data_IF_562832180663
#
_entry.id   IF_562832180663
#
_cell.length_a   1.000
_cell.length_b   1.000
_cell.length_c   1.000
_cell.angle_alpha   90.00
_cell.angle_beta   90.00
_cell.angle_gamma   90.00
#
_symmetry.space_group_name_H-M   'P 1'
#
loop_
_entity.id
_entity.type
_entity.pdbx_description
1 polymer ?
#
# COMPACT_ATOMS: atom_id res chain seq x y z
N UNK A 1 -17.97 47.22 -30.57
CA UNK A 1 -17.67 46.57 -29.38
C UNK A 1 -17.53 44.68 -29.87
N UNK A 2 -16.20 44.45 -29.52
CA UNK A 2 -16.10 43.03 -29.73
C UNK A 2 -15.92 41.99 -29.33
N UNK A 3 -17.32 41.33 -28.47
CA UNK A 3 -16.93 40.02 -27.96
C UNK A 3 -16.10 39.04 -28.05
N UNK A 4 -15.03 38.73 -27.09
CA UNK A 4 -14.17 37.65 -26.90
C UNK A 4 -14.81 36.18 -26.46
N UNK A 5 -14.69 35.21 -27.54
CA UNK A 5 -15.25 34.41 -27.26
C UNK A 5 -14.44 33.48 -25.98
N UNK A 6 -14.76 33.55 -24.85
CA UNK A 6 -13.73 32.19 -24.18
C UNK A 6 -13.88 31.08 -24.75
N UNK A 7 -13.25 29.98 -25.22
CA UNK A 7 -13.34 29.10 -25.48
C UNK A 7 -12.90 28.20 -24.23
N UNK A 8 -13.68 27.21 -23.86
CA UNK A 8 -13.78 26.27 -22.62
C UNK A 8 -12.40 25.58 -22.83
N UNK A 9 -11.63 25.63 -21.64
CA UNK A 9 -10.51 24.81 -21.55
C UNK A 9 -11.00 23.07 -21.33
N UNK A 10 -10.79 22.20 -22.25
CA UNK A 10 -11.21 20.99 -22.14
C UNK A 10 -10.49 20.60 -20.90
N UNK A 11 -10.85 19.61 -19.74
CA UNK A 11 -10.78 19.29 -18.74
C UNK A 11 -10.33 17.64 -19.45
N UNK A 12 -9.23 17.88 -19.80
CA UNK A 12 -8.26 16.31 -19.90
C UNK A 12 -8.68 15.52 -18.54
N UNK A 13 -9.67 14.96 -18.76
CA UNK A 13 -9.75 13.91 -17.30
C UNK A 13 -8.55 12.98 -17.76
N UNK A 14 -7.41 13.10 -17.38
CA UNK A 14 -6.53 11.81 -17.16
C UNK A 14 -6.70 11.14 -15.62
N UNK A 15 -7.59 10.04 -15.94
CA UNK A 15 -7.31 9.20 -14.85
C UNK A 15 -6.28 8.78 -13.74
N UNK A 16 -6.65 9.08 -13.00
CA UNK A 16 -5.42 9.14 -12.29
C UNK A 16 -4.56 7.75 -12.41
N UNK A 17 -3.24 8.42 -12.45
CA UNK A 17 -2.08 6.88 -12.51
C UNK A 17 -2.28 6.01 -11.93
N UNK A 18 -3.01 6.03 -10.29
CA UNK A 18 -2.79 4.71 -9.45
C UNK A 18 -4.33 4.43 -8.78
N UNK A 19 -5.09 3.55 -8.46
CA UNK A 19 -6.18 3.10 -8.14
C UNK A 19 -6.52 3.12 -6.23
N UNK A 20 -6.69 2.72 -5.43
CA UNK A 20 -7.06 3.24 -4.17
C UNK A 20 -8.15 1.98 -3.65
N UNK A 21 -7.61 0.86 -3.28
CA UNK A 21 -8.82 -0.38 -3.19
C UNK A 21 -8.88 -0.80 -1.38
N UNK A 22 -9.67 -1.18 -0.60
CA UNK A 22 -8.98 -2.21 0.38
C UNK A 22 -8.38 -3.10 -0.28
N UNK A 23 -7.32 -3.37 1.54
CA UNK A 23 -5.84 -4.06 1.25
C UNK A 23 -6.94 -5.77 1.02
N UNK A 24 -6.08 -6.55 0.71
CA UNK A 24 -6.30 -7.89 0.35
C UNK A 24 -5.40 -8.60 0.68
N UNK A 25 -5.69 -10.33 0.65
CA UNK A 25 -4.84 -11.14 1.65
C UNK A 25 -3.73 -11.41 0.87
N UNK A 26 -3.59 -11.08 -0.22
CA UNK A 26 -2.66 -11.01 -1.55
C UNK A 26 -1.68 -9.89 -1.72
N UNK A 27 -2.00 -9.06 -0.74
CA UNK A 27 -1.40 -7.79 -0.63
C UNK A 27 0.16 -7.86 0.49
N UNK A 28 0.12 -9.06 1.30
CA UNK A 28 0.75 -9.00 2.55
C UNK A 28 2.01 -8.65 1.90
N UNK A 29 2.77 -9.58 1.20
CA UNK A 29 3.96 -9.42 0.70
C UNK A 29 4.42 -8.76 0.09
N UNK A 30 4.10 -7.78 -0.73
CA UNK A 30 4.05 -6.91 -1.65
C UNK A 30 4.18 -5.56 -0.36
N UNK A 31 2.92 -5.27 0.31
CA UNK A 31 3.10 -4.72 1.48
C UNK A 31 4.29 -4.32 2.68
N UNK A 32 4.69 -5.95 3.23
CA UNK A 32 5.77 -5.43 3.85
C UNK A 32 7.14 -5.14 3.35
N UNK A 33 7.16 -5.80 2.10
CA UNK A 33 8.37 -5.18 1.36
C UNK A 33 8.32 -4.29 1.11
N UNK A 34 7.21 -3.16 0.74
CA UNK A 34 7.06 -1.75 0.62
C UNK A 34 7.68 -0.82 2.06
N UNK A 35 6.88 -1.67 3.26
CA UNK A 35 7.65 -1.32 4.52
C UNK A 35 8.81 -1.45 4.67
N UNK A 36 9.28 -2.64 4.67
CA UNK A 36 10.90 -2.40 4.74
C UNK A 36 11.54 -1.47 4.04
N UNK A 37 11.48 -1.25 3.19
CA UNK A 37 11.57 -0.36 1.84
C UNK A 37 11.64 0.97 2.64
N UNK A 38 11.01 1.45 2.86
CA UNK A 38 10.15 2.79 3.37
C UNK A 38 10.68 3.56 4.97
N UNK A 39 11.11 2.33 5.53
CA UNK A 39 11.07 2.32 7.11
C UNK A 39 12.62 1.82 7.82
N UNK A 40 12.70 0.68 6.58
CA UNK A 40 14.16 -0.21 7.16
C UNK A 40 13.71 -1.33 8.05
N UNK A 41 14.37 -2.81 8.02
CA UNK A 41 14.22 -4.02 8.62
C UNK A 41 14.02 -3.46 10.14
N UNK A 42 14.61 -2.44 11.06
CA UNK A 42 14.28 -1.87 12.13
C UNK A 42 12.65 -1.25 12.60
N UNK A 43 12.09 -1.17 11.67
CA UNK A 43 10.72 -0.57 11.61
C UNK A 43 9.82 -1.10 13.14
N UNK A 44 9.96 -2.50 12.92
CA UNK A 44 9.29 -3.77 14.04
C UNK A 44 9.54 -2.68 15.91
N UNK A 45 10.80 -2.19 15.96
CA UNK A 45 10.85 -1.32 17.08
C UNK A 45 10.47 -0.25 17.16
N UNK A 46 9.71 0.43 16.62
CA UNK A 46 9.37 1.87 16.65
C UNK A 46 8.14 1.60 17.59
N UNK A 47 7.99 2.86 18.59
CA UNK A 47 7.07 2.88 19.67
C UNK A 47 5.56 2.63 18.67
N UNK A 48 5.16 3.11 17.74
CA UNK A 48 3.94 3.08 17.26
C UNK A 48 3.65 1.37 17.04
N UNK A 49 4.64 0.86 16.78
CA UNK A 49 4.55 -0.90 16.27
C UNK A 49 3.48 -1.19 17.77
N UNK A 50 3.85 -1.17 18.95
CA UNK A 50 3.10 -2.05 20.19
C UNK A 50 1.94 -1.72 20.02
N UNK A 51 1.35 -0.71 19.41
CA UNK A 51 0.04 -0.35 18.94
C UNK A 51 -0.98 -1.61 18.07
N UNK A 52 0.19 -1.71 17.32
CA UNK A 52 -0.13 -3.07 16.50
C UNK A 52 0.29 -4.33 16.25
N UNK A 53 1.07 -4.56 17.35
CA UNK A 53 1.25 -5.89 17.11
C UNK A 53 0.64 -6.93 17.83
N UNK A 54 0.56 -8.11 17.21
CA UNK A 54 -0.54 -9.11 17.13
C UNK A 54 -2.32 -8.73 17.11
N UNK A 55 -2.58 -7.49 16.63
CA UNK A 55 -3.77 -6.66 16.16
C UNK A 55 -4.30 -6.77 14.51
N UNK A 56 -5.31 -6.61 14.91
CA UNK A 56 -6.08 -6.93 13.19
C UNK A 56 -6.51 -4.93 12.78
N UNK A 57 -5.76 -4.87 11.72
CA UNK A 57 -6.30 -3.49 11.51
C UNK A 57 -8.07 -3.10 11.55
N UNK A 58 -8.89 -1.76 11.68
CA UNK A 58 -9.90 -1.34 11.87
C UNK A 58 -10.49 -2.07 10.30
N UNK A 59 -11.90 -2.44 11.08
CA UNK A 59 -12.26 -3.21 9.48
C UNK A 59 -12.61 -2.11 8.57
N UNK A 60 -12.15 -2.68 7.39
CA UNK A 60 -12.54 -1.43 6.35
C UNK A 60 -11.36 -0.58 5.82
N UNK A 61 -10.37 -0.19 7.25
CA UNK A 61 -9.92 0.83 7.43
C UNK A 61 -8.70 0.56 6.60
N UNK A 62 -7.61 -1.14 6.15
CA UNK A 62 -6.83 -1.15 5.29
C UNK A 62 -6.72 -0.48 4.00
N UNK A 63 -6.09 0.08 3.49
CA UNK A 63 -5.84 0.59 1.94
C UNK A 63 -4.61 0.49 1.60
N UNK A 64 -5.25 0.07 -0.15
CA UNK A 64 -3.73 -0.46 -0.90
C UNK A 64 -3.88 0.74 -1.92
N UNK A 65 -2.97 1.34 -2.42
CA UNK A 65 -2.32 2.48 -3.50
C UNK A 65 -1.73 1.16 -4.77
N UNK A 66 -2.46 1.03 -5.46
CA UNK A 66 -2.12 -0.13 -6.89
C UNK A 66 -2.24 0.71 -7.70
N UNK A 67 -1.17 0.68 -8.75
CA UNK A 67 -0.66 1.25 -10.26
C UNK A 67 -0.58 -0.12 -11.31
N UNK A 68 -1.37 0.13 -12.56
CA UNK A 68 -1.11 -0.53 -13.45
C UNK A 68 0.35 -0.76 -14.21
N UNK A 69 1.12 -1.56 -14.46
CA UNK A 69 2.11 -2.05 -15.46
C UNK A 69 2.15 -1.13 -16.48
N UNK A 70 3.32 -0.56 -16.93
CA UNK A 70 3.00 0.37 -18.28
C UNK A 70 2.31 -0.47 -19.63
N UNK A 71 2.51 -1.63 -19.53
CA UNK A 71 2.38 -2.86 -20.73
C UNK A 71 0.48 -2.27 -20.91
N UNK A 72 -0.29 -2.29 -20.26
CA UNK A 72 -1.80 -2.24 -20.03
C UNK A 72 -2.49 -1.16 -20.50
N UNK A 73 -1.54 -0.13 -20.74
CA UNK A 73 -1.54 1.39 -21.00
C UNK A 73 -1.76 1.28 -22.83
N UNK A 74 -0.72 0.53 -23.17
CA UNK A 74 -0.19 0.19 -24.79
C UNK A 74 -1.48 -0.11 -25.44
N UNK A 75 -2.24 -0.93 -24.96
CA UNK A 75 -2.96 -2.18 -25.27
C UNK A 75 -4.53 -1.50 -25.59
N UNK A 76 -4.74 -0.47 -24.77
CA UNK A 76 -6.26 0.42 -24.65
C UNK A 76 -6.17 1.68 -25.32
N UNK A 77 -5.23 2.34 -26.43
CA UNK A 77 -4.93 2.95 -27.51
C UNK A 77 -5.13 2.27 -29.07
N UNK A 78 -4.77 1.23 -29.30
CA UNK A 78 -4.70 0.29 -30.49
C UNK A 78 -6.22 -0.57 -30.77
N UNK A 79 -7.09 0.01 -30.61
CA UNK A 79 -8.30 -0.03 -31.76
C UNK A 79 -8.06 -0.24 -32.95
N UNK A 80 -7.74 -1.59 -33.64
CA UNK A 80 -7.32 -1.87 -34.74
C UNK A 80 -8.70 -1.63 -35.47
N UNK A 81 -8.60 -0.57 -36.64
CA UNK A 81 -9.82 -1.07 -37.52
C UNK A 81 -10.02 -2.08 -38.34
N UNK A 82 -11.39 -3.00 -38.20
CA UNK A 82 -11.80 -3.95 -38.70
C UNK A 82 -12.00 -3.74 -40.55
N UNK A 83 -10.94 -3.71 -40.96
CA UNK A 83 -10.92 -3.98 -42.84
C UNK A 83 -10.04 -4.96 -43.28
N UNK A 84 -10.84 -6.12 -43.97
CA UNK A 84 -10.40 -7.27 -44.13
C UNK A 84 -9.41 -7.09 -45.36
N UNK A 85 -8.50 -7.62 -45.99
CA UNK A 85 -7.96 -8.14 -47.02
C UNK A 85 -6.86 -9.34 -46.92
N UNK A 86 -6.86 -10.46 -47.23
CA UNK A 86 -6.45 -11.63 -47.31
C UNK A 86 -5.07 -11.02 -48.21
N UNK A 87 -4.11 -11.29 -47.97
CA UNK A 87 -3.26 -11.74 -48.92
C UNK A 87 -2.20 -12.67 -48.73
N UNK A 88 -1.83 -13.94 -48.88
CA UNK A 88 -0.75 -15.00 -48.88
C UNK A 88 0.72 -14.45 -49.04
N UNK A 89 1.33 -15.23 -48.17
CA UNK A 89 2.67 -15.82 -48.94
C UNK A 89 3.84 -14.49 -47.45
N UNK A 90 4.63 -15.47 -47.44
CA UNK A 90 6.25 -16.00 -47.91
C UNK A 90 6.59 -16.43 -46.34
N UNK A 91 6.93 -18.22 -46.81
CA UNK A 91 7.95 -18.61 -45.60
C UNK A 91 9.01 -18.09 -45.54
N UNK A 92 9.58 -17.40 -44.18
CA UNK A 92 11.18 -17.04 -43.62
C UNK A 92 11.30 -18.20 -42.91
N UNK A 93 12.48 -18.62 -43.09
CA UNK A 93 13.40 -20.42 -42.40
C UNK A 93 13.40 -19.34 -40.96
N UNK A 94 13.78 -20.37 -39.95
CA UNK A 94 14.42 -20.44 -38.67
C UNK A 94 15.48 -19.96 -38.27
N UNK A 95 15.99 -19.39 -38.38
CA UNK A 95 17.81 -18.91 -37.83
C UNK A 95 18.11 -17.35 -37.19
N UNK A 96 18.62 -17.21 -36.41
CA UNK A 96 19.27 -15.99 -35.48
C UNK A 96 17.86 -15.83 -34.33
N UNK A 97 17.43 -16.62 -33.05
CA UNK A 97 17.30 -16.66 -31.83
C UNK A 97 18.93 -16.42 -30.93
N UNK A 98 19.52 -15.62 -31.35
CA UNK A 98 20.19 -15.65 -29.93
C UNK A 98 20.15 -15.19 -28.64
N UNK A 99 19.69 -16.14 -27.56
CA UNK A 99 19.59 -15.64 -26.16
C UNK A 99 20.47 -14.94 -25.96
N UNK A 100 19.98 -13.74 -24.99
CA UNK A 100 21.16 -12.59 -24.71
C UNK A 100 21.40 -13.42 -23.38
N UNK A 101 21.33 -14.42 -22.90
CA UNK A 101 21.71 -14.81 -21.63
C UNK A 101 23.15 -15.57 -21.75
N UNK A 102 24.08 -14.88 -21.32
CA UNK A 102 25.40 -15.44 -21.46
C UNK A 102 26.04 -16.73 -20.92
N UNK A 103 25.17 -17.36 -20.21
CA UNK A 103 25.14 -18.72 -19.35
C UNK A 103 24.48 -19.90 -19.63
N UNK A 104 24.52 -20.65 -21.11
CA UNK A 104 24.07 -21.73 -21.42
C UNK A 104 25.14 -22.75 -21.77
N UNK A 105 26.00 -23.15 -21.12
CA UNK A 105 26.87 -24.26 -21.62
C UNK A 105 26.41 -25.46 -21.05
N UNK A 106 25.72 -26.34 -21.64
CA UNK A 106 25.83 -27.59 -21.04
C UNK A 106 24.94 -28.55 -22.01
N UNK A 107 24.88 -29.29 -22.16
CA UNK A 107 24.06 -30.51 -23.29
C UNK A 107 22.42 -31.16 -22.89
N UNK A 108 21.65 -30.74 -23.16
CA UNK A 108 20.30 -31.09 -23.36
C UNK A 108 18.85 -30.26 -23.51
N UNK A 109 18.41 -30.35 -24.50
CA UNK A 109 17.51 -29.55 -25.10
C UNK A 109 15.79 -29.37 -24.82
N UNK A 110 15.95 -29.69 -23.41
CA UNK A 110 14.29 -29.85 -23.58
C UNK A 110 14.13 -29.86 -21.94
N UNK A 111 14.35 -29.34 -21.14
CA UNK A 111 13.94 -29.06 -19.59
C UNK A 111 14.08 -27.91 -18.69
N UNK A 112 15.34 -26.58 -19.38
CA UNK A 112 15.62 -25.69 -18.40
C UNK A 112 15.05 -24.58 -18.90
N UNK A 113 14.23 -23.98 -19.33
CA UNK A 113 13.92 -22.98 -20.09
C UNK A 113 12.25 -22.41 -19.20
N UNK A 114 11.86 -23.08 -17.93
CA UNK A 114 10.53 -23.17 -17.33
C UNK A 114 10.77 -22.40 -16.03
N UNK A 115 11.57 -21.65 -15.92
CA UNK A 115 11.49 -20.55 -14.57
C UNK A 115 11.86 -19.14 -14.87
N UNK A 116 11.33 -18.92 -16.44
CA UNK A 116 11.80 -17.33 -16.69
C UNK A 116 10.36 -17.04 -15.58
N UNK A 117 10.58 -15.73 -15.02
CA UNK A 117 9.82 -14.77 -14.16
C UNK A 117 8.21 -14.61 -15.35
N UNK A 118 7.47 -15.28 -15.06
CA UNK A 118 6.26 -14.46 -15.86
C UNK A 118 5.67 -13.73 -15.82
N UNK A 119 6.14 -12.50 -17.08
CA UNK A 119 5.78 -11.60 -17.46
C UNK A 119 4.30 -11.09 -17.67
N UNK A 120 3.81 -10.92 -16.17
CA UNK A 120 2.07 -11.13 -16.62
C UNK A 120 1.80 -9.79 -17.16
N UNK A 121 1.12 -9.02 -18.41
CA UNK A 121 0.84 -7.80 -18.80
C UNK A 121 -0.11 -7.64 -17.74
N UNK A 122 -0.80 -7.98 -17.14
CA UNK A 122 -1.62 -7.29 -16.26
C UNK A 122 -1.62 -7.09 -14.99
N UNK A 123 0.03 -7.02 -14.20
CA UNK A 123 0.28 -6.85 -12.83
C UNK A 123 -0.09 -5.72 -12.32
N UNK A 124 -0.93 -5.43 -11.03
CA UNK A 124 -1.09 -4.57 -10.52
C UNK A 124 0.16 -4.35 -9.29
N UNK A 125 1.00 -3.65 -9.72
CA UNK A 125 2.07 -3.18 -8.64
C UNK A 125 1.47 -2.65 -7.69
N UNK A 126 1.44 -3.06 -5.90
CA UNK A 126 1.41 -2.03 -4.81
C UNK A 126 2.50 -0.97 -4.53
N UNK A 127 2.08 0.20 -4.37
CA UNK A 127 2.62 1.46 -4.27
C UNK A 127 2.84 2.35 -3.33
N UNK A 128 1.66 2.26 -2.78
CA UNK A 128 1.05 2.58 -1.43
C UNK A 128 0.50 1.91 -0.47
N UNK A 129 0.28 1.49 0.55
CA UNK A 129 -0.34 1.50 1.93
C UNK A 129 -0.65 2.21 3.24
N UNK A 130 -1.87 2.38 3.52
CA UNK A 130 -2.13 2.74 4.67
C UNK A 130 -3.10 2.02 5.87
N UNK A 131 -3.10 2.05 7.30
CA UNK A 131 -3.80 1.32 7.63
C UNK A 131 -4.19 2.18 9.25
N UNK A 132 -5.20 2.21 9.71
CA UNK A 132 -6.34 2.63 11.35
C UNK A 132 -6.19 1.24 12.13
N UNK A 133 -5.92 1.56 13.39
CA UNK A 133 -5.71 0.22 14.27
C UNK A 133 -7.12 0.72 15.54
N UNK A 134 -7.50 0.16 15.88
CA UNK A 134 -8.29 0.57 17.09
C UNK A 134 -7.37 0.47 18.44
N UNK A 135 -7.78 1.66 18.84
CA UNK A 135 -6.63 2.42 20.83
C UNK A 135 -8.24 3.07 21.22
N UNK A 136 -7.41 3.14 22.97
CA UNK A 136 -8.13 4.09 23.53
C UNK A 136 -6.91 5.31 23.52
N UNK A 137 -7.43 6.19 23.48
CA UNK A 137 -6.53 7.38 23.90
C UNK A 137 -7.07 8.18 25.48
N UNK A 138 -6.64 7.73 26.04
CA UNK A 138 -6.92 7.59 28.08
C UNK A 138 -8.00 7.12 28.14
N UNK A 139 -8.37 6.04 27.57
CA UNK A 139 -9.69 5.22 28.15
C UNK A 139 -10.67 6.37 27.24
N UNK A 140 -10.49 7.06 26.16
CA UNK A 140 -11.27 7.82 24.71
C UNK A 140 -11.43 7.05 23.69
N UNK A 141 -12.63 6.11 23.20
CA UNK A 141 -12.24 5.33 21.76
C UNK A 141 -11.50 6.19 20.10
N UNK A 142 -10.45 5.74 20.07
CA UNK A 142 -9.70 6.47 18.93
C UNK A 142 -9.52 5.51 17.99
N UNK A 143 -8.72 6.09 16.61
CA UNK A 143 -7.98 5.68 15.97
C UNK A 143 -6.22 5.81 15.80
N UNK A 144 -5.61 4.52 15.43
CA UNK A 144 -4.64 5.25 15.40
C UNK A 144 -3.64 5.19 14.17
N UNK A 145 -3.49 6.01 12.98
CA UNK A 145 -2.91 6.13 11.51
C UNK A 145 -1.60 5.71 11.29
N UNK A 146 -1.29 4.65 10.66
CA UNK A 146 -0.09 4.15 10.28
C UNK A 146 0.28 2.69 10.76
N UNK A 147 0.82 2.16 8.97
CA UNK A 147 2.03 2.80 8.81
C UNK A 147 1.57 3.24 7.60
N UNK A 148 1.94 4.81 6.70
CA UNK A 148 1.33 4.94 6.22
C UNK A 148 3.06 5.12 5.25
N UNK A 149 3.00 4.45 3.81
CA UNK A 149 4.30 4.18 2.99
C UNK A 149 3.63 4.49 1.18
N UNK A 150 4.80 4.90 1.01
CA UNK A 150 4.56 5.12 -0.85
C UNK A 150 5.45 4.89 -1.60
N UNK A 151 5.82 3.78 -2.47
CA UNK A 151 6.83 3.92 -3.32
C UNK A 151 7.97 4.68 -3.47
N UNK A 152 9.26 4.49 -3.24
CA UNK A 152 10.21 5.84 -3.44
C UNK A 152 10.14 6.31 -5.05
N UNK A 153 9.86 5.28 -6.27
CA UNK A 153 9.77 5.97 -7.84
C UNK A 153 8.21 6.22 -7.82
N UNK A 154 7.22 6.20 -6.81
CA UNK A 154 5.90 6.90 -7.22
C UNK A 154 5.26 8.12 -6.29
N UNK A 155 6.57 8.76 -5.48
CA UNK A 155 6.65 9.53 -4.74
C UNK A 155 6.23 10.92 -6.09
N UNK A 156 5.67 12.06 -4.86
CA UNK A 156 5.02 13.31 -5.55
C UNK A 156 3.73 13.20 -6.26
N UNK A 157 3.19 11.58 -6.98
CA UNK A 157 2.13 11.58 -7.54
C UNK A 157 1.01 11.88 -6.60
N UNK A 158 0.77 12.20 -5.33
CA UNK A 158 -0.19 12.40 -4.58
C UNK A 158 -1.00 11.23 -4.02
N UNK A 159 -0.06 9.93 -4.26
CA UNK A 159 -0.85 8.82 -3.50
C UNK A 159 -0.62 8.45 -1.84
N UNK A 160 0.29 9.39 -1.00
CA UNK A 160 0.21 9.46 0.35
C UNK A 160 -1.23 10.74 0.90
N UNK A 161 -1.56 11.37 -0.08
CA UNK A 161 -2.16 12.54 0.31
C UNK A 161 -3.78 12.06 -0.06
N UNK A 162 -3.84 10.71 -1.38
CA UNK A 162 -5.23 10.29 -1.14
C UNK A 162 -5.67 8.62 -0.82
N UNK A 163 -4.38 8.31 -0.19
CA UNK A 163 -4.52 7.34 0.86
C UNK A 163 -5.08 7.97 2.20
N UNK A 164 -4.22 9.03 2.79
CA UNK A 164 -5.04 9.61 3.82
C UNK A 164 -6.08 10.24 3.75
N UNK A 165 -6.32 10.64 2.90
CA UNK A 165 -8.23 11.30 2.72
C UNK A 165 -9.20 10.32 2.38
N UNK A 166 -8.50 9.45 1.55
CA UNK A 166 -9.57 8.11 1.74
C UNK A 166 -10.11 7.12 3.23
N UNK A 167 -8.80 7.33 3.70
CA UNK A 167 -8.84 6.49 5.13
C UNK A 167 -9.60 7.66 6.36
N UNK A 168 -9.46 8.52 6.13
CA UNK A 168 -10.16 9.74 7.28
C UNK A 168 -11.55 9.35 6.69
N UNK A 169 -11.73 10.05 5.45
CA UNK A 169 -13.52 9.87 4.91
C UNK A 169 -14.08 8.52 5.75
N UNK A 170 -13.50 7.21 5.12
CA UNK A 170 -13.85 6.35 5.57
C UNK A 170 -14.06 5.74 7.29
N UNK A 171 -12.67 6.10 8.02
CA UNK A 171 -12.97 6.63 9.29
C UNK A 171 -14.54 7.15 9.79
N UNK A 172 -14.38 8.27 9.15
CA UNK A 172 -15.70 9.02 9.48
C UNK A 172 -17.12 8.62 9.27
N UNK A 173 -16.78 7.63 7.69
CA UNK A 173 -18.43 7.22 7.50
C UNK A 173 -18.58 6.27 8.53
N UNK A 174 -17.80 5.73 9.20
CA UNK A 174 -18.18 4.68 9.92
C UNK A 174 -18.16 4.80 11.81
N UNK A 175 -17.84 6.24 11.50
CA UNK A 175 -18.80 6.84 13.12
C UNK A 175 -17.62 7.04 14.34
N UNK A 176 -16.13 6.70 13.57
CA UNK A 176 -14.66 6.97 14.45
C UNK A 176 -14.76 7.98 14.75
N UNK A 177 -14.71 9.16 16.22
CA UNK A 177 -15.04 9.86 17.15
C UNK A 177 -13.26 11.02 16.27
N UNK A 178 -12.11 10.23 16.25
CA UNK A 178 -11.23 10.76 16.07
C UNK A 178 -10.05 9.79 15.42
N UNK A 179 -8.88 10.38 15.07
CA UNK A 179 -7.68 9.48 14.92
C UNK A 179 -6.52 10.42 15.17
N UNK A 180 -5.36 9.48 15.67
CA UNK A 180 -3.69 9.66 16.42
C UNK A 180 -3.43 9.71 15.29
N UNK A 181 -2.13 9.80 15.26
CA UNK A 181 -0.49 9.24 14.33
C UNK A 181 0.87 10.33 15.25
N UNK A 182 1.83 9.53 15.29
CA UNK A 182 3.02 9.96 15.44
C UNK A 182 4.12 10.09 13.86
N UNK A 183 3.97 11.22 13.38
CA UNK A 183 4.25 11.81 12.35
C UNK A 183 5.10 13.26 12.09
N UNK A 184 5.09 13.52 11.29
CA UNK A 184 5.39 14.86 11.16
C UNK A 184 4.60 16.11 10.81
N UNK A 185 4.29 17.14 11.38
CA UNK A 185 3.64 18.21 11.78
C UNK A 185 3.06 18.79 10.33
N UNK A 186 4.47 19.02 9.59
CA UNK A 186 4.32 20.23 8.51
C UNK A 186 3.69 19.31 7.56
N UNK A 187 3.65 17.93 7.64
CA UNK A 187 3.00 17.21 6.67
C UNK A 187 1.60 16.69 6.85
N UNK A 188 1.37 16.62 8.15
CA UNK A 188 0.10 16.26 8.44
C UNK A 188 -0.81 17.19 8.42
N UNK A 189 -0.30 18.40 9.04
CA UNK A 189 -1.34 19.88 8.90
C UNK A 189 -2.42 19.90 7.74
N UNK A 190 -2.07 19.70 6.93
CA UNK A 190 -3.13 20.19 5.40
C UNK A 190 -4.06 19.11 5.57
N UNK A 191 -4.16 17.94 6.72
CA UNK A 191 -5.45 16.91 6.79
C UNK A 191 -6.05 17.85 7.93
N UNK A 192 -5.80 18.74 8.50
CA UNK A 192 -6.47 19.31 9.72
C UNK A 192 -5.72 18.34 11.29
N UNK A 193 -4.55 17.37 10.83
CA UNK A 193 -4.34 17.07 12.52
C UNK A 193 -3.13 18.51 12.87
N UNK A 194 -3.57 18.04 14.21
CA UNK A 194 -2.57 18.87 14.95
C UNK A 194 -1.88 18.31 16.53
N UNK A 195 -0.55 19.29 17.29
CA UNK A 195 -0.53 18.50 18.46
C UNK A 195 -1.19 19.01 19.40
N UNK A 196 -2.60 19.84 19.36
CA UNK A 196 -3.35 20.89 20.50
C UNK A 196 -3.48 20.26 21.71
N UNK A 197 -4.77 19.01 21.72
CA UNK A 197 -5.20 18.42 22.24
C UNK A 197 -4.37 16.70 22.50
N UNK A 198 -3.12 16.29 22.02
CA UNK A 198 -2.22 15.48 22.86
C UNK A 198 -1.36 15.63 23.26
N UNK A 199 -1.49 16.81 24.42
CA UNK A 199 -0.45 17.16 25.63
C UNK A 199 -0.72 16.36 26.68
N UNK A 200 -1.81 15.86 27.05
CA UNK A 200 -1.90 14.70 28.28
C UNK A 200 -2.04 13.21 28.06
N UNK A 201 -1.89 12.82 26.49
CA UNK A 201 -1.52 11.71 25.81
C UNK A 201 -0.46 11.41 26.02
N UNK A 202 -0.11 10.00 25.97
CA UNK A 202 1.09 9.26 25.78
C UNK A 202 1.03 7.68 25.26
N UNK A 203 2.21 7.79 24.20
CA UNK A 203 2.86 6.44 23.79
C UNK A 203 3.64 5.59 24.89
N UNK A 204 3.44 3.68 24.47
CA UNK A 204 3.77 3.05 24.83
C UNK A 204 5.21 2.79 25.36
N UNK A 205 5.82 3.46 25.00
CA UNK A 205 7.28 3.81 24.72
C UNK A 205 8.19 5.20 24.81
N UNK A 206 9.41 5.71 24.20
CA UNK A 206 9.94 6.75 23.66
C UNK A 206 9.20 7.33 22.75
N UNK A 207 8.92 9.08 22.65
CA UNK A 207 8.10 9.46 21.55
C UNK A 207 8.59 10.69 21.60
N UNK A 208 8.63 11.46 20.56
CA UNK A 208 8.68 12.81 20.55
C UNK A 208 7.23 13.64 20.81
N UNK A 209 6.79 14.84 22.01
CA UNK A 209 5.40 14.82 21.98
C UNK A 209 5.56 16.05 20.89
N UNK A 210 5.78 16.48 20.14
CA UNK A 210 5.15 17.64 19.21
C UNK A 210 5.01 16.77 17.83
N UNK A 211 5.33 15.16 17.82
CA UNK A 211 4.72 14.44 16.86
C UNK A 211 3.80 13.50 16.88
N UNK A 212 2.87 12.98 18.24
CA UNK A 212 1.92 12.72 18.44
C UNK A 212 0.64 14.07 17.91
N UNK A 213 -0.03 13.43 17.26
CA UNK A 213 -0.96 14.57 16.51
C UNK A 213 -2.38 13.81 16.73
N UNK A 214 -3.47 14.69 16.24
CA UNK A 214 -4.92 14.55 16.32
C UNK A 214 -5.49 14.97 15.74
N UNK A 215 -6.25 14.38 15.02
CA UNK A 215 -7.81 15.06 14.35
C UNK A 215 -8.80 14.82 14.57
N UNK A 216 -9.81 15.52 15.47
CA UNK A 216 -11.34 14.92 15.36
C UNK A 216 -12.06 14.60 14.79
N UNK A 217 -12.49 13.60 14.00
CA UNK A 217 -13.62 13.43 13.02
C UNK A 217 -15.47 13.92 13.32
N UNK A 218 -14.90 14.20 15.12
CA UNK A 218 -16.31 14.92 15.72
C UNK A 218 -15.90 15.54 16.55
N UNK A 219 -16.12 16.50 16.31
CA UNK A 219 -16.43 18.18 17.57
C UNK A 219 -16.28 17.21 18.84
N UNK A 220 -15.33 17.53 19.70
CA UNK A 220 -14.86 17.14 21.25
C UNK A 220 -15.07 15.43 21.65
N UNK A 221 -14.54 14.74 20.47
CA UNK A 221 -14.18 13.52 20.61
C UNK A 221 -13.01 13.04 21.57
N UNK A 222 -11.99 13.93 21.45
CA UNK A 222 -11.11 13.69 22.78
C UNK A 222 -11.33 14.78 23.56
N UNK A 223 -12.24 15.11 24.49
CA UNK A 223 -12.65 15.41 25.41
C UNK A 223 -12.36 14.96 26.61
N UNK A 224 -11.41 15.50 27.94
CA UNK A 224 -11.32 14.56 28.63
C UNK A 224 -9.84 13.33 28.38
N UNK A 225 -9.38 12.94 27.37
CA UNK A 225 -8.67 12.69 26.71
C UNK A 225 -7.60 12.65 27.38
N UNK A 226 -7.08 11.52 28.93
CA UNK A 226 -5.58 11.70 29.31
C UNK A 226 -5.29 10.86 29.61
N UNK A 227 -3.28 10.03 29.76
CA UNK A 227 -2.92 8.73 29.87
C UNK A 227 -2.46 8.24 29.00
N UNK A 228 -2.36 7.05 28.72
CA UNK A 228 -1.60 6.10 27.99
C UNK A 228 -2.59 5.74 26.98
N UNK A 229 -2.22 6.03 26.16
CA UNK A 229 -2.75 5.14 24.12
C UNK A 229 -2.99 3.82 24.19
N UNK A 230 -3.66 2.72 24.43
CA UNK A 230 -3.19 1.36 24.61
C UNK A 230 -3.95 0.52 23.20
N UNK A 231 -3.77 -0.39 22.89
CA UNK A 231 -4.49 -1.28 21.51
C UNK A 231 -5.40 -1.68 22.32
N UNK A 232 -6.70 -1.48 21.43
CA UNK A 232 -8.17 -1.81 21.75
C UNK A 232 -8.92 -3.09 20.30
N UNK A 233 -7.86 -2.93 19.36
CA UNK A 233 -8.41 -4.01 18.35
C UNK A 233 -8.45 -4.86 18.61
N UNK A 234 -9.42 -6.07 17.58
CA UNK A 234 -9.05 -6.98 17.77
C UNK A 234 -7.91 -8.17 17.78
N UNK A 235 -7.81 -9.18 18.01
CA UNK A 235 -6.20 -9.93 17.42
C UNK A 235 -6.29 -9.95 15.97
N UNK A 236 -5.05 -10.62 15.88
CA UNK A 236 -4.66 -10.78 14.48
C UNK A 236 -5.62 -12.74 14.27
N UNK A 237 -5.31 -12.51 13.33
CA UNK A 237 -5.95 -14.19 13.19
C UNK A 237 -4.11 -14.86 12.97
N UNK A 238 -3.85 -15.68 13.99
CA UNK A 238 -2.43 -16.28 14.40
C UNK A 238 -2.48 -16.96 12.85
N UNK A 239 -2.32 -17.02 11.48
CA UNK A 239 -1.76 -17.49 10.28
C UNK A 239 -1.06 -18.79 11.00
N UNK A 240 -1.64 -20.23 10.84
CA UNK A 240 -0.67 -21.10 11.71
C UNK A 240 0.10 -21.44 10.44
N UNK A 241 1.81 -21.56 11.15
CA UNK A 241 3.33 -21.60 10.20
C UNK A 241 2.88 -23.17 9.75
N UNK A 242 2.92 -22.53 8.21
CA UNK A 242 2.69 -23.50 7.30
C UNK A 242 3.55 -24.03 6.60
N UNK A 243 4.89 -23.69 7.27
CA UNK A 243 6.11 -24.05 6.59
C UNK A 243 6.72 -24.61 7.42
N UNK A 244 6.85 -25.23 8.71
CA UNK A 244 8.14 -26.01 9.36
C UNK A 244 8.09 -27.18 9.63
N UNK A 245 6.51 -27.88 8.98
CA UNK A 245 6.09 -29.64 9.21
C UNK A 245 6.59 -29.85 8.15
N UNK A 246 6.97 -29.56 7.43
CA UNK A 246 7.95 -30.16 5.61
C UNK A 246 9.39 -30.45 5.99
N UNK A 247 10.09 -29.62 6.41
CA UNK A 247 11.28 -30.09 6.72
C UNK A 247 11.85 -31.16 7.34
N UNK A 248 11.02 -31.49 8.61
CA UNK A 248 11.23 -33.04 9.50
C UNK A 248 11.06 -33.76 9.42
N UNK A 249 10.67 -34.50 7.70
CA UNK A 249 10.10 -35.73 7.16
C UNK A 249 11.39 -36.08 6.18
N UNK A 250 12.63 -35.19 6.37
CA UNK A 250 13.80 -35.69 5.04
C UNK A 250 14.78 -35.60 5.71
N UNK A 251 14.96 -35.92 7.27
CA UNK A 251 16.07 -36.44 7.54
C UNK A 251 16.46 -38.00 7.47
N UNK A 252 17.97 -38.40 6.75
CA UNK A 252 18.13 -39.66 6.48
C UNK A 252 18.22 -40.33 7.97
N UNK A 253 17.18 -41.60 7.95
CA UNK A 253 17.73 -42.82 9.05
C UNK A 253 19.10 -43.16 9.28
N UNK A 254 20.22 -42.35 9.89
CA UNK A 254 21.46 -43.55 9.77
C UNK A 254 21.09 -44.88 10.52
N UNK A 255 21.95 -45.52 9.55
CA UNK A 255 22.14 -47.17 9.64
C UNK A 255 23.04 -47.56 10.69
#
# INVERSE_FOLDING_TARGET
>A
MTALRKTPVALISGAAPFAIRSERASDVVAREALLDACFGATRHMRTCQRLRDGRAPAEGLALSAVRQGLLSRIRSSHRLPQDGERTSNSIRTAEDSKCACGECFGNSPEETCREGVGNFPNATRLVGTVRLWHVTAGGVPALVLGPLAVDQSCRKLGIGRALVQRALAAAKTRGHGAVLLLGDAPYYSRFGFSALTTGQLRLPGPFEPDRLLDLELREGALDGASGIIVPTGMAAPQGKPRLAARLRKLAPRAA
#
